data_IF_040859462745
#
_entry.id   IF_040859462745
#
_cell.length_a   1.000
_cell.length_b   1.000
_cell.length_c   1.000
_cell.angle_alpha   90.00
_cell.angle_beta   90.00
_cell.angle_gamma   90.00
#
_symmetry.space_group_name_H-M   'P 1'
#
loop_
_entity.id
_entity.type
_entity.pdbx_description
1 polymer ?
#
# COMPACT_ATOMS: atom_id res chain seq x y z
N UNK A 1 -16.27 -1.82 24.97
CA UNK A 1 -15.26 -1.08 24.29
C UNK A 1 -15.60 -0.37 22.95
N UNK A 2 -16.17 0.59 23.19
CA UNK A 2 -16.54 1.10 21.75
C UNK A 2 -15.42 1.82 21.13
N UNK A 3 -14.43 1.80 20.64
CA UNK A 3 -13.10 2.81 20.08
C UNK A 3 -13.65 3.63 19.21
N UNK A 4 -13.65 4.67 19.62
CA UNK A 4 -13.89 6.46 18.82
C UNK A 4 -13.40 5.45 16.97
N UNK A 5 -14.22 5.53 16.41
CA UNK A 5 -13.71 5.42 14.83
C UNK A 5 -12.87 6.71 13.73
N UNK A 6 -11.89 7.07 14.77
CA UNK A 6 -11.07 7.95 13.94
C UNK A 6 -11.12 7.84 12.52
N UNK A 7 -11.49 8.50 11.72
CA UNK A 7 -11.15 8.48 10.29
C UNK A 7 -9.56 8.83 9.67
N UNK A 8 -9.57 7.84 8.98
CA UNK A 8 -8.26 8.14 7.99
C UNK A 8 -7.63 9.83 8.03
N UNK A 9 -8.96 10.55 7.23
CA UNK A 9 -8.92 12.05 7.23
C UNK A 9 -8.35 12.56 8.47
N UNK A 10 -9.32 12.10 9.88
CA UNK A 10 -8.87 12.89 10.72
C UNK A 10 -7.28 12.65 11.49
N UNK A 11 -6.69 11.17 11.10
CA UNK A 11 -5.30 11.02 11.62
C UNK A 11 -4.64 12.16 10.55
N UNK A 12 -4.51 11.85 9.08
CA UNK A 12 -4.50 12.66 8.57
C UNK A 12 -3.71 14.45 8.61
N UNK A 13 -5.08 14.95 8.93
CA UNK A 13 -5.15 16.41 9.44
C UNK A 13 -4.18 16.58 10.64
N UNK A 14 -4.33 15.62 11.76
CA UNK A 14 -3.43 15.59 12.80
C UNK A 14 -1.83 15.44 12.59
N UNK A 15 -1.81 14.87 12.28
CA UNK A 15 0.17 14.43 11.62
C UNK A 15 0.27 15.38 10.90
N UNK A 16 -0.71 16.01 9.79
CA UNK A 16 0.22 17.09 8.67
C UNK A 16 0.11 18.79 10.05
N UNK A 17 -1.14 18.81 10.60
CA UNK A 17 -1.06 19.91 11.65
C UNK A 17 0.15 19.79 12.34
N UNK A 18 0.92 18.72 12.80
CA UNK A 18 1.84 18.69 14.17
C UNK A 18 3.03 18.88 13.12
N UNK A 19 3.03 17.72 11.65
CA UNK A 19 4.87 18.65 10.88
C UNK A 19 4.23 20.23 10.43
N UNK A 20 3.40 20.22 9.74
CA UNK A 20 3.50 21.78 9.17
C UNK A 20 3.21 22.89 10.13
N UNK A 21 2.50 22.97 10.85
CA UNK A 21 2.31 24.39 11.90
C UNK A 21 2.93 24.37 13.59
N UNK A 22 2.91 23.12 13.64
CA UNK A 22 3.55 22.62 15.05
C UNK A 22 5.27 22.63 15.03
N UNK A 23 5.32 22.28 13.78
CA UNK A 23 6.74 21.54 13.85
C UNK A 23 7.50 20.79 14.34
N UNK A 24 6.52 19.42 14.82
CA UNK A 24 6.94 18.71 15.75
C UNK A 24 6.57 17.37 15.18
N UNK A 25 7.30 16.45 16.19
CA UNK A 25 7.57 15.00 15.69
C UNK A 25 6.42 13.94 16.61
N UNK A 26 5.48 13.92 14.92
CA UNK A 26 4.54 13.52 15.73
C UNK A 26 4.51 12.10 15.97
N UNK A 27 3.51 11.21 16.84
CA UNK A 27 3.23 10.12 17.38
C UNK A 27 3.72 8.93 16.58
N UNK A 28 4.10 7.91 16.69
CA UNK A 28 3.91 7.13 16.06
C UNK A 28 3.03 6.08 15.81
N UNK A 29 2.52 6.15 16.28
CA UNK A 29 1.34 5.47 16.81
C UNK A 29 0.26 6.17 15.94
N UNK A 30 0.02 7.14 15.71
CA UNK A 30 -0.98 7.91 14.67
C UNK A 30 -0.63 7.05 12.99
N UNK A 31 0.55 7.09 12.84
CA UNK A 31 0.81 6.77 11.37
C UNK A 31 0.36 5.13 11.36
N UNK A 32 0.48 4.61 12.37
CA UNK A 32 0.04 2.97 12.20
C UNK A 32 -1.27 2.55 12.05
N UNK A 33 -1.98 3.56 13.02
CA UNK A 33 -3.60 3.72 12.93
C UNK A 33 -4.12 3.79 12.01
N UNK A 34 -3.46 5.24 10.76
CA UNK A 34 -3.71 5.52 9.77
C UNK A 34 -3.96 3.80 8.73
N UNK A 35 -2.56 3.76 8.90
CA UNK A 35 -2.65 2.48 7.65
C UNK A 35 -3.25 1.21 7.56
N UNK A 36 -3.45 1.33 9.78
CA UNK A 36 -4.68 -0.13 10.07
C UNK A 36 -6.09 0.43 9.14
N UNK A 37 -6.13 2.30 9.29
CA UNK A 37 -8.03 2.14 8.82
C UNK A 37 -8.13 2.19 7.70
N UNK A 38 -6.42 2.82 6.61
CA UNK A 38 -7.00 2.38 4.77
C UNK A 38 -8.14 1.42 4.54
N UNK A 39 -9.22 1.81 3.92
CA UNK A 39 -10.15 1.06 3.44
C UNK A 39 -10.40 1.53 1.68
N UNK A 40 -9.83 2.04 1.22
CA UNK A 40 -10.13 3.34 -0.34
C UNK A 40 -9.24 3.36 -0.69
N UNK A 41 -8.76 3.68 -2.17
CA UNK A 41 -8.08 4.26 -2.57
C UNK A 41 -7.43 5.74 -2.45
N UNK A 42 -8.84 6.66 -1.50
CA UNK A 42 -8.36 7.85 -1.53
C UNK A 42 -7.77 7.92 0.09
N UNK A 43 -7.99 6.80 0.77
CA UNK A 43 -7.26 6.70 2.09
C UNK A 43 -5.75 6.29 1.65
N UNK A 44 -5.70 5.57 0.91
CA UNK A 44 -3.79 5.42 0.12
C UNK A 44 -3.69 6.47 -0.03
N UNK A 45 -4.18 7.66 -0.64
CA UNK A 45 -3.81 8.70 -1.06
C UNK A 45 -3.34 9.52 -0.23
N UNK A 46 -4.19 9.82 0.87
CA UNK A 46 -3.67 10.50 2.06
C UNK A 46 -2.54 9.67 2.72
N UNK A 47 -2.42 8.27 2.85
CA UNK A 47 -1.50 7.89 3.88
C UNK A 47 -0.16 8.09 3.02
N UNK A 48 -0.23 8.13 1.34
CA UNK A 48 1.34 8.51 0.81
C UNK A 48 1.63 9.80 0.96
N UNK A 49 0.41 10.89 1.42
CA UNK A 49 0.92 12.63 1.39
C UNK A 49 1.37 12.42 2.82
N UNK A 50 1.20 11.88 3.72
CA UNK A 50 1.81 11.68 4.98
C UNK A 50 2.77 11.39 4.96
N UNK A 51 3.70 10.04 4.26
CA UNK A 51 4.76 9.19 4.11
C UNK A 51 5.62 10.62 3.56
N UNK A 52 5.02 11.47 2.28
CA UNK A 52 6.42 12.30 1.94
C UNK A 52 6.40 13.62 2.56
N UNK A 53 5.12 13.87 3.45
CA UNK A 53 5.24 15.20 4.04
C UNK A 53 6.24 14.31 5.41
N UNK A 54 6.27 13.42 5.93
CA UNK A 54 6.97 13.12 7.16
C UNK A 54 8.57 12.78 6.58
N UNK A 55 8.82 12.48 5.67
CA UNK A 55 10.00 12.67 5.05
C UNK A 55 10.28 13.36 4.51
N UNK A 56 9.66 14.99 3.68
CA UNK A 56 10.81 16.06 4.07
C UNK A 56 10.93 16.64 5.05
N UNK A 57 10.19 16.61 6.30
CA UNK A 57 9.93 17.04 7.57
C UNK A 57 11.59 16.23 8.32
N UNK A 58 11.91 15.34 7.80
CA UNK A 58 12.94 14.35 8.61
C UNK A 58 14.03 14.80 8.23
N UNK A 59 13.93 15.06 6.72
CA UNK A 59 15.05 15.76 5.79
C UNK A 59 15.55 17.03 6.06
N UNK A 60 14.82 18.23 6.20
CA UNK A 60 14.43 19.45 6.55
C UNK A 60 15.04 20.07 7.93
N UNK A 61 14.29 19.35 8.80
CA UNK A 61 13.86 19.71 10.05
C UNK A 61 14.79 18.76 11.21
N UNK A 62 14.51 17.52 11.11
CA UNK A 62 15.37 16.90 12.28
C UNK A 62 16.89 16.24 11.84
N UNK A 63 17.40 16.40 10.36
CA UNK A 63 18.22 16.08 9.84
C UNK A 63 18.95 14.77 9.76
N UNK A 64 18.08 14.09 9.58
CA UNK A 64 17.76 12.29 9.71
C UNK A 64 17.67 12.02 8.26
N UNK A 65 18.69 11.81 7.32
CA UNK A 65 18.89 11.47 5.82
C UNK A 65 18.31 10.26 5.96
N UNK A 66 18.07 8.73 6.84
CA UNK A 66 17.45 7.33 6.41
C UNK A 66 16.06 6.99 6.42
N UNK A 67 15.99 6.44 5.28
CA UNK A 67 14.44 6.03 5.26
C UNK A 67 13.91 5.19 6.73
N UNK A 68 12.65 5.59 6.27
CA UNK A 68 11.64 4.54 7.35
C UNK A 68 11.96 3.36 7.10
N UNK A 69 12.20 2.04 8.53
CA UNK A 69 12.56 0.68 8.34
C UNK A 69 11.53 0.24 7.53
N UNK A 70 12.09 -1.18 7.18
CA UNK A 70 11.83 -2.05 6.25
C UNK A 70 10.13 -2.33 6.66
N UNK A 71 9.57 -2.95 7.99
CA UNK A 71 8.75 -2.80 8.31
C UNK A 71 7.55 -2.46 8.13
N UNK A 72 7.90 -1.16 8.52
CA UNK A 72 7.02 -0.26 7.54
C UNK A 72 6.44 -0.05 6.05
N UNK A 73 7.53 -0.45 5.62
CA UNK A 73 7.67 -0.61 3.83
C UNK A 73 6.85 -1.57 3.77
N UNK A 74 6.84 -2.86 4.47
CA UNK A 74 6.37 -4.12 4.61
C UNK A 74 4.74 -3.52 4.64
N UNK A 75 4.40 -3.17 5.66
CA UNK A 75 2.94 -2.83 6.30
C UNK A 75 2.28 -1.27 4.93
N UNK A 76 2.66 -0.60 4.75
CA UNK A 76 2.27 0.13 3.76
C UNK A 76 2.03 -1.08 2.46
N UNK A 77 2.99 -1.59 1.59
CA UNK A 77 2.91 -2.59 0.44
C UNK A 77 1.61 -3.62 1.07
N UNK A 78 2.12 -4.46 1.90
CA UNK A 78 -0.27 -5.23 2.86
C UNK A 78 -1.05 -4.46 2.69
N UNK A 79 -0.90 -3.03 3.36
CA UNK A 79 -2.35 -2.43 3.28
C UNK A 79 -2.51 -2.46 1.74
N UNK A 80 -1.77 -1.62 0.63
CA UNK A 80 -1.96 -1.18 -0.45
C UNK A 80 -2.58 -2.45 -1.37
N UNK A 81 -2.33 -3.74 -0.81
CA UNK A 81 -2.80 -5.07 -1.52
C UNK A 81 -3.88 -5.36 -1.00
N UNK A 82 -4.16 -4.97 0.62
CA UNK A 82 -5.79 -5.14 0.93
C UNK A 82 -6.67 -4.19 0.56
N UNK A 83 -6.58 -3.00 -0.08
CA UNK A 83 -7.21 -1.85 -0.50
C UNK A 83 -7.54 -2.54 -2.24
N UNK A 84 -6.83 -3.11 -2.59
CA UNK A 84 -6.67 -3.19 -4.27
C UNK A 84 -6.30 -2.04 -5.19
N UNK A 85 -5.35 -0.98 -4.03
CA UNK A 85 -4.50 -0.05 -4.53
C UNK A 85 -2.86 -0.31 -5.29
N UNK A 86 -2.85 -1.25 -5.98
CA UNK A 86 -1.92 -2.39 -6.29
C UNK A 86 -0.98 -1.23 -7.38
N UNK A 87 -1.06 0.09 -7.62
CA UNK A 87 -0.37 0.89 -8.47
C UNK A 87 0.89 1.18 -7.26
N UNK A 88 -0.15 1.82 -6.27
CA UNK A 88 0.40 2.65 -5.02
C UNK A 88 1.57 1.48 -4.22
N UNK A 89 1.18 0.57 -4.43
CA UNK A 89 1.93 -0.52 -3.84
C UNK A 89 3.32 -0.85 -4.38
N UNK A 90 2.96 -0.97 -5.77
CA UNK A 90 4.49 -0.43 -6.59
C UNK A 90 5.15 0.77 -6.83
N UNK A 91 4.14 1.77 -6.01
CA UNK A 91 4.87 3.17 -5.60
C UNK A 91 5.25 3.16 -4.63
N UNK A 92 5.39 2.49 -3.51
CA UNK A 92 5.79 1.80 -2.35
C UNK A 92 7.13 1.78 -2.68
N UNK A 93 7.36 0.83 -3.52
CA UNK A 93 8.70 0.20 -3.65
C UNK A 93 9.92 0.91 -4.41
N UNK A 94 9.31 1.55 -5.70
CA UNK A 94 10.20 2.17 -7.14
C UNK A 94 10.35 3.52 -6.53
N UNK A 95 9.65 4.60 -6.00
CA UNK A 95 9.45 5.92 -5.43
C UNK A 95 9.55 5.92 -3.65
N UNK A 96 10.42 4.62 -3.40
CA UNK A 96 10.53 4.66 -1.94
C UNK A 96 11.41 5.22 -1.22
N UNK A 97 12.36 6.60 -2.08
CA UNK A 97 13.08 7.57 -1.23
C UNK A 97 12.40 8.59 -1.25
N UNK A 98 11.69 8.92 -2.25
CA UNK A 98 10.42 10.26 -2.18
C UNK A 98 9.16 9.92 -1.02
N UNK A 99 9.08 8.65 -0.55
CA UNK A 99 7.95 8.03 0.45
C UNK A 99 8.97 8.17 1.85
N UNK A 100 10.61 8.00 1.63
CA UNK A 100 10.93 7.74 2.76
C UNK A 100 10.71 6.29 3.21
N UNK A 101 10.71 4.99 2.72
CA UNK A 101 10.73 3.82 2.68
C UNK A 101 12.16 3.16 2.46
N UNK A 102 11.94 2.38 3.00
CA UNK A 102 13.15 1.32 2.95
C UNK A 102 12.64 -0.57 2.32
N UNK A 103 12.75 -0.40 0.74
CA UNK A 103 11.88 -1.99 0.61
C UNK A 103 12.44 -3.25 0.98
N UNK A 104 11.95 -4.11 0.99
CA UNK A 104 12.69 -5.61 1.22
C UNK A 104 12.24 -6.73 0.58
N UNK A 105 12.50 -7.74 0.83
CA UNK A 105 11.78 -8.79 -0.25
C UNK A 105 10.73 -8.88 0.83
N UNK A 106 10.32 -8.81 2.07
CA UNK A 106 9.04 -9.09 2.59
C UNK A 106 8.28 -7.94 2.05
N UNK A 107 8.12 -6.40 2.10
CA UNK A 107 7.40 -5.94 0.71
C UNK A 107 6.80 -5.88 -0.42
N UNK A 108 7.82 -6.62 -0.87
CA UNK A 108 7.76 -7.14 -2.43
C UNK A 108 6.97 -8.38 -2.91
N UNK A 109 7.15 -9.51 -1.25
CA UNK A 109 6.21 -10.60 -1.83
C UNK A 109 5.11 -10.58 -1.78
N UNK A 110 4.29 -9.30 -0.50
CA UNK A 110 3.28 -9.35 -1.04
C UNK A 110 1.92 -8.78 -2.27
N UNK A 111 2.96 -8.16 -3.16
CA UNK A 111 2.44 -8.07 -4.54
C UNK A 111 2.52 -8.87 -5.50
N UNK A 112 3.75 -10.07 -5.14
CA UNK A 112 3.81 -10.84 -6.08
C UNK A 112 2.94 -12.11 -5.35
N UNK A 113 2.61 -12.36 -4.55
CA UNK A 113 2.00 -13.52 -3.76
C UNK A 113 0.42 -12.56 -4.28
N UNK A 114 0.11 -11.20 -4.36
CA UNK A 114 -1.15 -11.30 -5.04
C UNK A 114 -1.19 -11.64 -6.55
N UNK A 115 0.13 -11.30 -7.18
CA UNK A 115 -0.17 -11.78 -8.62
C UNK A 115 -0.23 -13.05 -8.81
N UNK A 116 0.54 -13.69 -8.18
CA UNK A 116 0.10 -15.46 -8.37
C UNK A 116 -1.05 -15.82 -8.35
N UNK A 117 -1.46 -15.51 -7.01
CA UNK A 117 -2.93 -15.87 -6.59
C UNK A 117 -3.73 -15.20 -7.83
N UNK A 118 -3.39 -14.25 -8.66
CA UNK A 118 -4.56 -14.19 -9.54
C UNK A 118 -4.05 -14.68 -11.35
N UNK A 119 -2.93 -15.11 -10.92
CA UNK A 119 -2.38 -16.07 -12.12
C UNK A 119 -3.31 -17.75 -11.93
N UNK A 120 -3.67 -17.94 -10.90
CA UNK A 120 -4.06 -18.97 -10.29
C UNK A 120 -5.52 -19.07 -10.28
N UNK A 121 -6.12 -18.14 -10.13
CA UNK A 121 -7.78 -17.69 -9.92
C UNK A 121 -8.13 -17.44 -11.39
N UNK A 122 -7.49 -16.76 -12.09
CA UNK A 122 -8.41 -15.49 -13.25
C UNK A 122 -8.48 -16.71 -14.36
N UNK A 123 -7.76 -17.92 -14.31
CA UNK A 123 -8.03 -19.13 -15.61
C UNK A 123 -9.26 -20.37 -14.93
N UNK A 124 -9.00 -20.54 -13.70
CA UNK A 124 -9.77 -21.51 -13.05
C UNK A 124 -11.78 -20.71 -13.03
N UNK A 125 -11.84 -19.38 -12.80
CA UNK A 125 -13.12 -18.90 -12.34
C UNK A 125 -13.80 -18.55 -13.83
N UNK A 126 -12.59 -18.95 -14.99
CA UNK A 126 -13.15 -18.71 -16.46
C UNK A 126 -13.39 -20.54 -17.14
N UNK A 127 -12.62 -21.07 -16.21
CA UNK A 127 -13.13 -22.00 -16.61
C UNK A 127 -14.13 -22.74 -16.17
N UNK A 128 -14.48 -22.50 -14.65
CA UNK A 128 -16.04 -22.64 -14.16
C UNK A 128 -16.78 -22.00 -15.18
N UNK A 129 -17.26 -20.73 -15.44
CA UNK A 129 -18.08 -20.40 -16.16
C UNK A 129 -17.98 -20.59 -17.58
N UNK A 130 -17.34 -21.25 -18.24
CA UNK A 130 -17.56 -21.95 -19.24
C UNK A 130 -17.97 -22.90 -19.26
N UNK A 131 -18.05 -23.99 -18.10
CA UNK A 131 -18.40 -25.12 -17.93
C UNK A 131 -19.73 -25.15 -17.62
N UNK A 132 -20.16 -23.53 -17.26
CA UNK A 132 -21.51 -23.47 -16.57
C UNK A 132 -22.46 -23.29 -17.68
N UNK A 133 -21.78 -23.32 -18.97
CA UNK A 133 -22.34 -23.18 -20.19
C UNK A 133 -22.58 -21.22 -21.19
N UNK A 134 -21.81 -20.59 -20.28
CA UNK A 134 -21.65 -19.04 -20.42
C UNK A 134 -20.78 -19.50 -21.61
N UNK A 135 -20.96 -18.48 -22.73
CA UNK A 135 -20.63 -18.47 -24.14
C UNK A 135 -19.37 -17.35 -23.76
N UNK A 136 -18.39 -17.65 -23.13
CA UNK A 136 -17.18 -16.49 -22.87
C UNK A 136 -16.06 -17.02 -24.11
N UNK A 137 -15.76 -15.90 -25.14
CA UNK A 137 -14.93 -16.11 -25.81
C UNK A 137 -13.23 -15.70 -25.14
N UNK A 138 -12.81 -16.30 -24.43
CA UNK A 138 -11.12 -16.20 -23.82
C UNK A 138 -10.89 -17.42 -23.98
N UNK A 139 -9.53 -17.50 -24.90
CA UNK A 139 -8.56 -18.25 -25.15
C UNK A 139 -7.86 -18.40 -23.85
N UNK A 140 -8.04 -19.86 -23.24
CA UNK A 140 -7.52 -19.85 -21.77
C UNK A 140 -5.93 -20.14 -22.07
N UNK A 141 -5.20 -21.23 -23.33
CA UNK A 141 -4.12 -21.09 -23.41
C UNK A 141 -3.03 -20.16 -23.18
N UNK A 142 -3.81 -18.88 -23.44
CA UNK A 142 -3.05 -17.57 -23.17
C UNK A 142 -3.08 -17.43 -21.89
N UNK A 143 -4.08 -17.27 -21.44
CA UNK A 143 -4.03 -17.10 -19.42
C UNK A 143 -3.19 -18.15 -19.11
N UNK A 144 -3.01 -18.83 -19.65
CA UNK A 144 -1.67 -20.13 -19.18
C UNK A 144 -0.70 -20.24 -18.99
N UNK A 145 -0.11 -18.94 -19.77
CA UNK A 145 1.03 -18.64 -20.51
C UNK A 145 1.94 -18.18 -19.35
N UNK A 146 3.08 -19.18 -19.08
CA UNK A 146 4.29 -18.84 -17.96
C UNK A 146 4.83 -17.60 -18.84
N UNK A 147 5.26 -16.04 -18.41
CA UNK A 147 5.95 -15.66 -18.84
C UNK A 147 7.69 -16.17 -18.69
N UNK A 148 8.60 -16.10 -19.32
CA UNK A 148 10.27 -16.65 -19.40
C UNK A 148 10.47 -14.92 -19.05
N UNK A 149 10.65 -14.96 -17.62
CA UNK A 149 11.57 -14.11 -17.36
C UNK A 149 11.77 -14.26 -15.89
#
# INVERSE_FOLDING_TARGET
MIGTLVTVKELHDKILESVNVKRSVPPNAWLWSLIESCQCQDDINLLFEVLQKLRRFRLSNLRLHDNFNSNLCQQVAKTCVRVGAIDSGKKALWKHNVLGLTPSVASAHHLLALADSLKSVIPSMVNALLSSGLNVRVDLDELYKKDDL
#
